data_IF_286242719959
#
_entry.id   IF_286242719959
#
_cell.length_a   1.000
_cell.length_b   1.000
_cell.length_c   1.000
_cell.angle_alpha   90.00
_cell.angle_beta   90.00
_cell.angle_gamma   90.00
#
_symmetry.space_group_name_H-M   'P 1'
#
loop_
_entity.id
_entity.type
_entity.pdbx_description
1 polymer ?
#
# COMPACT_ATOMS: atom_id res chain seq x y z
N UNK A 1 -22.05 -24.65 -0.57
CA UNK A 1 -20.49 -23.66 -0.19
C UNK A 1 -20.79 -22.29 -0.16
N UNK A 2 -19.93 -21.85 0.83
CA UNK A 2 -20.16 -20.53 1.54
C UNK A 2 -18.97 -20.10 0.14
N UNK A 3 -19.23 -19.71 -0.68
CA UNK A 3 -17.45 -19.16 -0.95
C UNK A 3 -17.09 -17.82 -0.29
N UNK A 4 -16.18 -17.92 -0.29
CA UNK A 4 -15.17 -16.58 0.43
C UNK A 4 -15.88 -15.21 -0.10
N UNK A 5 -16.75 -14.96 -0.12
CA UNK A 5 -17.40 -13.58 -0.19
C UNK A 5 -16.82 -12.33 0.39
N UNK A 6 -16.10 -11.83 -0.48
CA UNK A 6 -15.47 -10.75 -0.58
C UNK A 6 -16.05 -9.15 -0.73
N UNK A 7 -16.21 -7.95 -0.15
CA UNK A 7 -16.43 -6.94 -1.01
C UNK A 7 -15.95 -6.25 -1.51
N UNK A 8 -15.73 -6.10 -2.89
CA UNK A 8 -14.89 -5.15 -3.97
C UNK A 8 -14.72 -3.56 -3.22
N UNK A 9 -15.46 -3.15 -2.35
CA UNK A 9 -15.54 -1.70 -1.94
C UNK A 9 -14.61 -1.73 -0.69
N UNK A 10 -14.72 -3.15 0.17
CA UNK A 10 -13.66 -2.69 1.32
C UNK A 10 -12.09 -2.82 0.62
N UNK A 11 -11.96 -4.08 -0.31
CA UNK A 11 -10.60 -3.92 -0.97
C UNK A 11 -10.45 -2.29 -1.25
N UNK A 12 -10.95 -2.06 -2.04
CA UNK A 12 -11.04 -0.50 -3.01
C UNK A 12 -10.25 0.54 -1.18
N UNK A 13 -11.37 0.18 -0.20
CA UNK A 13 -11.20 1.13 0.70
C UNK A 13 -9.42 1.33 1.51
N UNK A 14 -8.69 -0.76 1.18
CA UNK A 14 -7.69 -1.12 2.09
C UNK A 14 -6.59 -0.41 0.89
N UNK A 15 -7.14 -0.81 -0.34
CA UNK A 15 -6.04 -0.15 -1.32
C UNK A 15 -5.42 1.66 -1.19
N UNK A 16 -6.64 1.83 -1.21
CA UNK A 16 -6.83 3.53 -0.80
C UNK A 16 -6.13 4.40 0.45
N UNK A 17 -6.25 3.27 1.16
CA UNK A 17 -5.49 3.85 3.12
C UNK A 17 -4.10 3.74 2.83
N UNK A 18 -3.64 2.48 1.96
CA UNK A 18 -2.32 2.09 2.03
C UNK A 18 -1.72 2.96 1.13
N UNK A 19 -2.02 3.31 -0.15
CA UNK A 19 -1.69 4.53 -0.90
C UNK A 19 -1.44 5.88 -0.24
N UNK A 20 -2.63 6.81 0.14
CA UNK A 20 -2.37 7.89 0.97
C UNK A 20 -1.61 7.89 1.94
N UNK A 21 -1.55 6.22 2.70
CA UNK A 21 -0.17 6.68 3.98
C UNK A 21 1.13 6.92 3.48
N UNK A 22 1.06 6.04 2.06
CA UNK A 22 2.66 6.04 1.19
C UNK A 22 2.90 7.36 0.91
N UNK A 23 1.45 8.36 0.51
CA UNK A 23 2.03 9.90 -0.05
C UNK A 23 2.16 10.47 1.07
N UNK A 24 1.47 10.33 2.05
CA UNK A 24 1.15 11.27 3.27
C UNK A 24 2.43 10.72 3.92
N UNK A 25 3.09 10.12 3.77
CA UNK A 25 4.79 9.81 4.01
C UNK A 25 5.93 10.06 3.22
N UNK A 26 5.68 10.30 2.10
CA UNK A 26 6.37 10.86 0.97
C UNK A 26 6.72 12.04 1.02
N UNK A 27 5.38 12.60 1.29
CA UNK A 27 5.38 14.48 1.66
C UNK A 27 5.96 15.01 3.09
N UNK A 28 6.39 13.87 3.71
CA UNK A 28 7.86 14.43 4.82
C UNK A 28 9.11 14.38 4.28
N UNK A 29 9.20 13.62 3.13
CA UNK A 29 10.93 13.40 2.80
C UNK A 29 11.88 13.92 2.80
N UNK A 30 11.43 15.50 2.80
CA UNK A 30 12.78 15.95 2.89
C UNK A 30 13.46 15.79 4.46
N UNK A 31 14.32 15.67 4.37
CA UNK A 31 15.46 15.71 5.37
C UNK A 31 15.52 17.38 5.91
N UNK A 32 15.43 17.60 7.12
CA UNK A 32 15.47 18.52 7.73
C UNK A 32 16.92 19.19 7.83
N UNK A 33 18.15 20.02 7.63
CA UNK A 33 19.05 20.73 7.67
C UNK A 33 19.66 20.04 8.89
N UNK A 34 20.99 19.22 8.78
CA UNK A 34 21.52 18.90 9.98
C UNK A 34 21.37 19.83 11.12
N UNK A 35 21.30 19.54 12.32
CA UNK A 35 20.91 19.96 13.18
C UNK A 35 22.61 20.45 13.94
N UNK A 36 22.68 21.84 14.40
CA UNK A 36 23.87 22.16 14.99
C UNK A 36 23.73 21.74 16.84
N UNK A 37 24.40 20.97 16.71
CA UNK A 37 24.73 20.01 17.95
C UNK A 37 26.73 19.87 18.03
N UNK A 38 27.03 20.85 17.41
CA UNK A 38 28.42 20.96 17.79
C UNK A 38 29.11 19.47 17.76
N UNK A 39 30.11 18.72 18.60
CA UNK A 39 30.83 17.28 18.19
C UNK A 39 30.26 16.14 17.87
N UNK A 40 28.22 15.86 18.13
CA UNK A 40 26.94 15.45 17.70
C UNK A 40 26.76 15.67 16.19
N UNK A 41 27.36 16.62 15.77
CA UNK A 41 26.33 16.72 14.31
C UNK A 41 26.38 15.87 13.37
N UNK A 42 27.68 15.23 12.91
CA UNK A 42 27.57 14.14 12.48
C UNK A 42 26.99 12.95 12.65
N UNK A 43 26.91 12.55 13.84
CA UNK A 43 26.29 11.04 14.54
C UNK A 43 24.85 11.71 14.50
N UNK A 44 24.09 12.82 14.57
CA UNK A 44 22.73 12.75 14.38
C UNK A 44 22.81 12.57 12.98
N UNK A 45 23.43 13.84 12.07
CA UNK A 45 22.93 13.73 10.81
C UNK A 45 23.30 12.33 10.17
N UNK A 46 23.96 11.45 10.38
CA UNK A 46 24.10 9.54 10.03
C UNK A 46 22.43 8.91 10.63
N UNK A 47 21.99 9.61 11.61
CA UNK A 47 20.72 9.18 12.25
C UNK A 47 19.66 9.33 11.43
N UNK A 48 19.52 10.57 11.19
CA UNK A 48 18.64 11.57 9.87
C UNK A 48 18.45 10.71 8.86
N UNK A 49 19.65 10.14 8.46
CA UNK A 49 19.73 9.93 6.98
C UNK A 49 19.32 8.58 6.80
N UNK A 50 19.71 7.76 8.11
CA UNK A 50 19.51 6.47 7.88
C UNK A 50 17.60 6.00 8.40
N UNK A 51 17.29 7.06 9.64
CA UNK A 51 15.66 7.27 9.19
C UNK A 51 15.04 7.35 8.19
N UNK A 52 15.57 8.58 6.94
CA UNK A 52 15.23 8.94 5.74
C UNK A 52 15.00 7.77 5.05
N UNK A 53 15.98 6.97 4.72
CA UNK A 53 16.11 5.91 4.08
C UNK A 53 15.25 4.48 4.51
N UNK A 54 14.86 4.61 6.02
CA UNK A 54 14.08 3.35 6.51
C UNK A 54 12.57 3.88 6.18
N UNK A 55 12.50 5.50 5.97
CA UNK A 55 11.15 5.58 5.53
C UNK A 55 10.65 5.42 4.36
N UNK A 56 11.80 5.82 3.46
CA UNK A 56 11.41 6.18 1.88
C UNK A 56 10.82 4.03 1.74
N UNK A 57 11.76 2.94 2.34
CA UNK A 57 11.10 1.34 2.06
C UNK A 57 10.10 1.08 2.66
N UNK A 58 9.57 2.17 3.99
CA UNK A 58 8.24 1.93 3.94
C UNK A 58 7.44 2.61 3.50
N UNK A 59 7.48 3.64 2.46
CA UNK A 59 6.60 3.99 1.49
C UNK A 59 6.44 3.42 0.71
N UNK A 60 7.76 2.86 -0.13
CA UNK A 60 7.55 1.88 -1.51
C UNK A 60 7.04 0.46 -0.92
N UNK A 61 7.59 -0.16 -0.03
CA UNK A 61 5.95 -1.64 0.65
C UNK A 61 4.69 -1.06 0.73
N UNK A 62 4.10 0.03 1.22
CA UNK A 62 3.01 0.61 1.47
C UNK A 62 1.97 0.79 -0.02
N UNK A 63 3.07 1.09 -0.91
CA UNK A 63 2.15 1.60 -2.38
C UNK A 63 2.37 0.00 -3.16
N UNK A 64 3.46 -0.61 -3.29
CA UNK A 64 3.49 -2.10 -3.53
C UNK A 64 2.40 -2.95 -2.45
N UNK A 65 1.89 -2.66 -1.49
CA UNK A 65 0.34 -3.48 -0.69
C UNK A 65 -0.49 -2.98 -1.07
N UNK A 66 -0.61 -1.54 -1.44
CA UNK A 66 -1.89 -1.28 -2.14
C UNK A 66 -2.10 -1.47 -3.25
N UNK A 67 -1.35 -2.02 -4.56
CA UNK A 67 -1.26 -2.48 -5.85
C UNK A 67 -1.98 -3.64 -5.77
N UNK A 68 -1.27 -4.38 -4.83
CA UNK A 68 -1.08 -5.88 -4.66
C UNK A 68 -2.86 -6.24 -4.10
N UNK A 69 -3.17 -5.56 -3.69
CA UNK A 69 -4.75 -5.27 -3.08
C UNK A 69 -5.51 -4.82 -4.42
N UNK A 70 -5.30 -4.14 -4.75
CA UNK A 70 -6.28 -3.65 -5.78
C UNK A 70 -6.08 -4.73 -6.96
N UNK A 71 -5.28 -5.28 -7.54
CA UNK A 71 -5.08 -6.19 -7.81
C UNK A 71 -6.13 -7.73 -8.04
N UNK A 72 -5.74 -8.12 -6.76
CA UNK A 72 -6.54 -9.21 -5.91
C UNK A 72 -8.22 -9.06 -6.15
N UNK A 73 -8.35 -7.87 -5.89
CA UNK A 73 -9.86 -7.04 -6.20
C UNK A 73 -10.21 -7.27 -7.35
N UNK A 74 -9.71 -7.09 -8.57
CA UNK A 74 -9.89 -7.28 -10.01
C UNK A 74 -10.15 -8.98 -10.37
N UNK A 75 -9.09 -9.33 -9.53
CA UNK A 75 -9.11 -10.44 -10.47
C UNK A 75 -10.40 -11.19 -9.56
N UNK A 76 -10.88 -10.91 -7.58
CA UNK A 76 -11.50 -11.29 -7.54
C UNK A 76 -13.29 -11.18 -8.05
N UNK A 77 -13.51 -10.07 -8.78
CA UNK A 77 -14.59 -9.44 -9.93
C UNK A 77 -14.24 -10.36 -10.65
N UNK A 78 -13.45 -10.86 -11.88
CA UNK A 78 -13.17 -11.40 -12.75
C UNK A 78 -13.83 -12.65 -12.57
N UNK A 79 -13.54 -13.04 -11.39
CA UNK A 79 -13.51 -14.40 -11.17
C UNK A 79 -15.27 -14.96 -10.86
N UNK A 80 -15.93 -14.15 -9.91
CA UNK A 80 -17.48 -14.03 -9.73
C UNK A 80 -18.39 -14.06 -10.66
N UNK A 81 -17.37 -12.98 -11.96
CA UNK A 81 -18.47 -12.68 -13.10
C UNK A 81 -18.35 -13.59 -13.97
N UNK A 82 -17.41 -14.54 -14.43
CA UNK A 82 -17.57 -15.33 -14.78
C UNK A 82 -17.78 -16.81 -14.36
N UNK A 83 -18.18 -17.01 -13.02
CA UNK A 83 -19.09 -17.68 -12.41
C UNK A 83 -20.32 -17.82 -12.42
N UNK A 84 -20.72 -16.62 -12.72
CA UNK A 84 -22.06 -15.99 -12.84
C UNK A 84 -22.67 -16.82 -14.40
N UNK A 85 -21.72 -16.15 -15.25
CA UNK A 85 -21.58 -16.81 -16.59
C UNK A 85 -21.99 -18.28 -17.14
N UNK A 86 -21.45 -18.64 -16.31
CA UNK A 86 -21.51 -20.38 -16.01
C UNK A 86 -22.22 -20.95 -15.64
N UNK A 87 -22.79 -20.05 -14.59
CA UNK A 87 -24.16 -21.05 -14.12
C UNK A 87 -25.98 -20.37 -14.80
N UNK A 88 -25.31 -19.03 -15.95
CA UNK A 88 -26.69 -18.64 -16.94
C UNK A 88 -26.61 -19.85 -17.70
N UNK A 89 -25.78 -20.07 -18.44
CA UNK A 89 -25.69 -21.02 -19.49
C UNK A 89 -25.93 -22.55 -19.12
N UNK A 90 -26.04 -22.82 -17.92
CA UNK A 90 -26.51 -24.34 -17.61
C UNK A 90 -27.76 -24.23 -17.48
N UNK A 91 -28.72 -25.41 -18.56
CA UNK A 91 -29.72 -25.45 -18.60
C UNK A 91 -30.38 -26.47 -17.44
N UNK A 92 -31.07 -26.08 -16.73
CA UNK A 92 -31.69 -27.11 -15.10
C UNK A 92 -31.88 -28.35 -16.28
#
# INVERSE_FOLDING_TARGET
>A
MSGTHVDPEELTGVANKLRNAATSLDDTSSPPPAPDVGEATEAVAGAMALLTSSTAGIVEGLGAAGDAVAEGRDLYEETDRSNAERFDEQPG
#
